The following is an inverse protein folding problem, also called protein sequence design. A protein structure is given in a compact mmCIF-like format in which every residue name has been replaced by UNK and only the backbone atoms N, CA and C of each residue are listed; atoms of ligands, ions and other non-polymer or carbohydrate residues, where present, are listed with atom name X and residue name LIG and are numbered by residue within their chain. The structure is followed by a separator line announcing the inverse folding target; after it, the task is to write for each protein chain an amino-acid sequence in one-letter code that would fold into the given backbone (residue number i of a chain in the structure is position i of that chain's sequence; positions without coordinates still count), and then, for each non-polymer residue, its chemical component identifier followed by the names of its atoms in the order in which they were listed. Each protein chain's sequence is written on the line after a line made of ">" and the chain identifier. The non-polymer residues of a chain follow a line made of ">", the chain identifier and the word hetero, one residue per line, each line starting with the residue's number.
data_IF_692869393327
#
_entry.id   IF_692869393327
#
_cell.length_a   1.000
_cell.length_b   1.000
_cell.length_c   1.000
_cell.angle_alpha   90.00
_cell.angle_beta   90.00
_cell.angle_gamma   90.00
#
_symmetry.space_group_name_H-M   'P 1'
#
loop_
_entity.id
_entity.type
_entity.pdbx_description
1 polymer ?
#
# COMPACT_ATOMS: atom_id res chain seq x y z
N UNK A 1 1.96 32.24 -17.76
CA UNK A 1 0.32 31.59 -17.67
C UNK A 1 -0.52 31.78 -19.22
N UNK A 2 -0.44 30.94 -19.34
CA UNK A 2 -0.83 30.63 -20.72
C UNK A 2 -1.88 30.48 -21.10
N UNK A 3 -3.29 30.56 -20.88
CA UNK A 3 -4.84 30.04 -20.63
C UNK A 3 -5.02 29.24 -22.11
N UNK A 4 -5.51 27.91 -21.96
CA UNK A 4 -5.80 27.05 -23.21
C UNK A 4 -6.80 27.88 -23.83
N UNK A 5 -7.07 27.40 -25.07
CA UNK A 5 -7.42 28.12 -26.59
C UNK A 5 -9.27 27.53 -25.94
N UNK A 6 -10.16 28.07 -26.00
CA UNK A 6 -11.43 28.41 -25.97
C UNK A 6 -12.11 27.51 -27.70
N UNK A 7 -12.32 26.47 -27.37
CA UNK A 7 -12.93 26.00 -28.53
C UNK A 7 -14.82 25.81 -28.51
N UNK A 8 -15.30 26.94 -28.96
CA UNK A 8 -16.49 27.11 -29.52
C UNK A 8 -17.14 26.35 -30.04
N UNK A 9 -17.60 25.37 -29.15
CA UNK A 9 -18.24 24.29 -30.52
C UNK A 9 -19.68 25.41 -31.33
N UNK A 10 -19.75 25.90 -31.74
CA UNK A 10 -20.74 26.74 -32.91
C UNK A 10 -21.70 25.50 -33.08
N UNK A 11 -22.97 25.77 -32.65
CA UNK A 11 -24.20 25.04 -32.87
C UNK A 11 -24.53 25.07 -34.51
N UNK A 12 -24.39 23.63 -34.53
CA UNK A 12 -24.43 23.38 -36.45
C UNK A 12 -26.19 22.88 -36.11
N UNK A 13 -27.14 23.87 -36.75
CA UNK A 13 -28.15 23.57 -37.21
C UNK A 13 -28.37 22.10 -37.98
N UNK A 14 -29.06 21.23 -37.59
CA UNK A 14 -29.43 20.43 -38.70
C UNK A 14 -30.66 20.81 -39.33
N UNK A 15 -30.31 21.04 -40.62
CA UNK A 15 -31.53 21.13 -42.13
C UNK A 15 -30.93 20.19 -42.72
N UNK A 16 -31.71 19.48 -43.19
CA UNK A 16 -31.62 18.21 -44.63
C UNK A 16 -30.56 18.19 -45.22
N UNK A 17 -30.20 17.24 -44.87
CA UNK A 17 -29.23 15.99 -45.87
C UNK A 17 -29.84 14.46 -45.22
N UNK A 18 -29.71 13.87 -45.79
CA UNK A 18 -29.57 12.12 -45.77
C UNK A 18 -29.67 11.64 -44.65
N UNK A 19 -30.09 11.24 -43.75
CA UNK A 19 -29.99 10.33 -42.89
C UNK A 19 -28.81 8.92 -43.06
N UNK A 20 -27.62 8.75 -41.75
CA UNK A 20 -27.18 7.46 -41.48
C UNK A 20 -25.66 7.91 -41.92
N UNK A 21 -25.33 8.12 -42.87
CA UNK A 21 -24.05 8.26 -43.31
C UNK A 21 -22.88 9.12 -42.65
N UNK A 22 -23.47 10.62 -42.01
CA UNK A 22 -22.46 11.40 -41.35
C UNK A 22 -22.53 11.17 -39.80
N UNK A 23 -23.30 9.98 -39.43
CA UNK A 23 -23.47 9.52 -37.74
C UNK A 23 -22.32 8.20 -37.65
N UNK A 24 -21.82 7.71 -38.80
CA UNK A 24 -21.09 7.17 -38.86
C UNK A 24 -19.52 7.29 -38.18
N UNK A 25 -19.50 8.92 -39.55
CA UNK A 25 -18.57 9.03 -39.60
C UNK A 25 -17.89 10.20 -38.47
N UNK A 26 -18.71 10.80 -38.09
CA UNK A 26 -18.81 11.49 -36.32
C UNK A 26 -18.37 10.60 -35.28
N UNK A 27 -19.20 9.10 -35.46
CA UNK A 27 -18.66 8.62 -34.25
C UNK A 27 -17.02 7.99 -34.02
N UNK A 28 -16.73 7.87 -35.48
CA UNK A 28 -14.81 7.52 -36.04
C UNK A 28 -14.00 8.85 -35.60
N UNK A 29 -14.32 10.08 -35.43
CA UNK A 29 -13.40 11.27 -35.23
C UNK A 29 -12.98 10.97 -34.01
N UNK A 30 -12.08 10.02 -33.61
CA UNK A 30 -10.63 10.09 -32.88
C UNK A 30 -10.79 10.05 -31.66
N UNK A 31 -11.36 8.67 -31.65
CA UNK A 31 -11.00 7.72 -29.90
C UNK A 31 -9.28 8.01 -29.91
N UNK A 32 -8.68 8.25 -30.50
CA UNK A 32 -7.12 8.51 -30.60
C UNK A 32 -6.42 9.28 -30.28
N UNK A 33 -7.12 10.50 -30.93
CA UNK A 33 -6.89 12.14 -30.59
C UNK A 33 -7.37 12.13 -28.91
N UNK A 34 -8.33 11.64 -28.39
CA UNK A 34 -8.67 12.01 -26.98
C UNK A 34 -7.79 11.14 -26.08
N UNK A 35 -7.62 9.80 -26.57
CA UNK A 35 -6.60 9.51 -25.56
C UNK A 35 -5.30 9.58 -25.45
N UNK A 36 -4.83 10.56 -26.56
CA UNK A 36 -3.47 11.22 -26.55
C UNK A 36 -3.91 12.25 -25.92
N UNK A 37 -4.64 12.95 -25.62
CA UNK A 37 -5.14 14.22 -24.44
C UNK A 37 -5.12 13.63 -23.16
N UNK A 38 -5.75 12.77 -22.96
CA UNK A 38 -6.25 11.54 -21.57
C UNK A 38 -4.35 11.89 -20.77
N UNK A 39 -4.18 10.74 -21.61
CA UNK A 39 -2.25 10.33 -21.67
C UNK A 39 -1.30 11.75 -20.71
N UNK A 40 -1.64 12.68 -21.27
CA UNK A 40 -1.45 14.00 -21.19
C UNK A 40 -1.34 14.69 -20.44
N UNK A 41 -2.65 14.60 -19.18
CA UNK A 41 -3.09 15.16 -18.62
C UNK A 41 -2.93 14.57 -17.34
N UNK A 42 -2.07 14.31 -16.22
CA UNK A 42 -2.29 14.16 -14.84
C UNK A 42 -3.28 14.31 -14.12
N UNK A 43 -4.26 15.06 -14.31
CA UNK A 43 -5.40 16.25 -13.72
C UNK A 43 -6.61 15.13 -13.59
N UNK A 44 -6.77 14.64 -12.69
CA UNK A 44 -7.81 13.25 -12.54
C UNK A 44 -9.51 14.32 -12.86
N UNK A 45 -10.04 15.68 -12.66
CA UNK A 45 -10.97 16.28 -12.63
C UNK A 45 -11.45 16.85 -13.78
N UNK A 46 -10.04 17.40 -14.53
CA UNK A 46 -10.30 17.10 -15.96
C UNK A 46 -10.47 16.13 -16.90
N UNK A 47 -10.35 14.86 -17.00
CA UNK A 47 -10.59 13.68 -17.22
C UNK A 47 -11.75 13.16 -16.91
N UNK A 48 -11.91 13.40 -15.52
CA UNK A 48 -13.53 12.72 -15.18
C UNK A 48 -14.18 13.68 -15.80
N UNK A 49 -14.69 15.28 -15.67
CA UNK A 49 -15.34 16.21 -16.53
C UNK A 49 -15.66 16.05 -18.01
N UNK A 50 -14.31 15.43 -18.61
CA UNK A 50 -14.74 15.64 -20.18
C UNK A 50 -15.50 14.00 -20.25
N UNK A 51 -14.74 12.69 -19.71
CA UNK A 51 -15.53 11.58 -19.61
C UNK A 51 -17.29 11.81 -19.62
N UNK A 52 -17.33 12.52 -18.53
CA UNK A 52 -18.90 12.83 -18.20
C UNK A 52 -19.79 13.59 -19.15
N UNK A 53 -18.78 14.43 -20.03
CA UNK A 53 -19.57 15.35 -21.05
C UNK A 53 -19.54 14.79 -22.13
N UNK A 54 -18.70 13.60 -22.37
CA UNK A 54 -19.13 12.36 -23.49
C UNK A 54 -19.86 11.75 -23.50
N UNK A 55 -19.97 11.11 -22.49
CA UNK A 55 -21.06 10.14 -21.94
C UNK A 55 -22.63 10.88 -22.70
N UNK A 56 -22.60 12.15 -21.68
CA UNK A 56 -23.92 13.12 -21.48
C UNK A 56 -24.09 13.55 -22.88
N UNK A 57 -22.93 13.73 -23.90
CA UNK A 57 -23.30 14.29 -25.21
C UNK A 57 -23.78 13.05 -26.39
N UNK A 58 -23.36 11.51 -25.80
CA UNK A 58 -23.48 10.26 -26.20
C UNK A 58 -25.20 9.82 -25.95
N UNK A 59 -25.83 10.30 -24.58
CA UNK A 59 -27.16 9.96 -24.02
C UNK A 59 -27.60 11.09 -24.66
N UNK A 60 -27.52 12.62 -24.74
CA UNK A 60 -28.69 13.23 -25.82
C UNK A 60 -28.62 12.96 -27.03
N UNK A 61 -28.08 12.49 -27.92
CA UNK A 61 -27.55 11.82 -28.97
C UNK A 61 -28.63 10.77 -29.75
N UNK A 62 -28.44 9.89 -28.38
CA UNK A 62 -29.54 8.78 -28.15
C UNK A 62 -30.49 9.16 -27.85
N UNK A 63 -30.88 9.98 -26.90
CA UNK A 63 -32.55 11.06 -26.67
C UNK A 63 -33.32 11.62 -27.76
N UNK A 64 -32.32 12.08 -28.81
CA UNK A 64 -33.07 12.66 -30.32
C UNK A 64 -33.68 11.53 -31.16
N UNK A 65 -33.30 10.27 -30.73
CA UNK A 65 -33.15 9.22 -32.01
C UNK A 65 -34.79 8.25 -31.79
N UNK A 66 -35.76 9.05 -32.41
CA UNK A 66 -37.16 8.13 -32.64
C UNK A 66 -36.49 6.60 -32.65
N UNK A 67 -36.64 5.82 -30.83
CA UNK A 67 -36.60 3.94 -31.38
C UNK A 67 -37.73 3.26 -31.55
N UNK A 68 -38.76 4.21 -32.64
CA UNK A 68 -39.88 3.37 -33.13
C UNK A 68 -39.32 2.83 -34.85
N UNK A 69 -38.31 3.54 -35.04
CA UNK A 69 -37.60 3.94 -36.62
C UNK A 69 -36.34 3.06 -36.75
N UNK A 70 -35.94 2.43 -35.28
CA UNK A 70 -34.50 1.56 -35.48
C UNK A 70 -34.90 -0.02 -35.70
N UNK A 71 -33.94 -0.18 -37.00
CA UNK A 71 -33.97 -1.72 -37.13
C UNK A 71 -32.93 -2.42 -35.75
N UNK A 72 -33.44 -3.88 -35.72
CA UNK A 72 -32.41 -4.35 -34.56
C UNK A 72 -31.14 -4.92 -34.59
N UNK A 73 -30.62 -4.65 -35.86
CA UNK A 73 -29.34 -4.56 -36.35
C UNK A 73 -28.77 -3.36 -35.69
N UNK A 74 -29.48 -1.77 -35.71
CA UNK A 74 -29.09 -0.59 -35.66
C UNK A 74 -28.50 -0.61 -34.19
N UNK A 75 -29.81 -1.44 -33.31
CA UNK A 75 -29.90 -1.15 -31.83
C UNK A 75 -28.71 -1.97 -31.30
N UNK A 76 -28.15 -3.07 -31.89
CA UNK A 76 -27.13 -4.43 -31.89
C UNK A 76 -26.06 -3.63 -31.89
N UNK A 77 -25.80 -2.68 -32.92
CA UNK A 77 -24.97 -1.51 -33.31
C UNK A 77 -24.32 -0.59 -32.28
N UNK A 78 -25.45 0.26 -32.14
CA UNK A 78 -25.13 1.26 -30.63
C UNK A 78 -24.89 0.21 -29.61
N UNK A 79 -25.77 -0.60 -29.38
CA UNK A 79 -25.04 -1.17 -28.16
C UNK A 79 -23.72 -2.05 -28.06
N UNK A 80 -22.76 -2.32 -29.17
CA UNK A 80 -21.76 -2.59 -29.48
C UNK A 80 -21.09 -1.67 -29.13
N UNK A 81 -21.00 -0.09 -29.56
CA UNK A 81 -20.70 0.65 -30.10
C UNK A 81 -20.41 1.07 -28.29
N UNK A 82 -20.89 1.39 -27.05
CA UNK A 82 -21.15 1.70 -26.07
C UNK A 82 -20.62 0.54 -25.32
N UNK A 83 -20.29 -0.35 -25.57
CA UNK A 83 -19.71 -1.36 -24.86
C UNK A 83 -18.17 -1.06 -24.49
N UNK A 84 -17.46 -1.26 -25.14
CA UNK A 84 -16.22 -0.70 -25.09
C UNK A 84 -15.65 0.53 -24.68
N UNK A 85 -16.43 1.55 -24.45
CA UNK A 85 -16.08 2.63 -23.60
C UNK A 85 -16.13 2.79 -22.33
N UNK A 86 -17.64 1.87 -21.99
CA UNK A 86 -17.87 1.43 -20.43
C UNK A 86 -16.90 0.58 -20.24
N UNK A 87 -16.95 -0.16 -20.76
CA UNK A 87 -15.31 -0.94 -20.34
C UNK A 87 -13.79 -0.14 -20.19
N UNK A 88 -13.58 0.82 -20.79
CA UNK A 88 -12.56 1.53 -20.43
C UNK A 88 -12.58 2.29 -19.04
N UNK A 89 -13.52 2.54 -19.37
CA UNK A 89 -14.28 4.10 -17.92
C UNK A 89 -14.07 2.75 -16.53
N UNK A 90 -15.06 2.07 -16.60
CA UNK A 90 -14.22 0.88 -15.86
C UNK A 90 -12.46 0.72 -15.34
N UNK A 91 -12.01 0.16 -16.43
CA UNK A 91 -10.56 0.08 -16.52
C UNK A 91 -9.91 1.14 -15.85
N UNK A 92 -10.25 2.61 -16.18
CA UNK A 92 -9.12 3.89 -15.82
C UNK A 92 -9.84 3.96 -14.29
N UNK A 93 -11.09 3.91 -14.34
CA UNK A 93 -11.14 3.85 -12.68
C UNK A 93 -10.81 3.00 -11.49
N UNK A 94 -10.92 1.59 -12.03
CA UNK A 94 -10.13 0.44 -11.23
C UNK A 94 -8.61 0.84 -11.11
N UNK A 95 -7.88 1.27 -12.15
CA UNK A 95 -6.50 1.45 -12.11
C UNK A 95 -6.06 2.53 -11.11
N UNK A 96 -7.10 3.86 -10.89
CA UNK A 96 -6.81 4.79 -10.42
C UNK A 96 -7.09 4.43 -8.65
N UNK A 97 -8.52 4.00 -8.84
CA UNK A 97 -8.94 3.61 -7.19
C UNK A 97 -7.68 2.55 -6.83
N UNK A 98 -6.73 1.32 -7.66
CA UNK A 98 -5.58 0.54 -7.09
C UNK A 98 -4.97 1.82 -6.71
N UNK A 99 -4.26 3.07 -7.52
CA UNK A 99 -3.02 3.37 -7.38
C UNK A 99 -3.57 4.24 -6.12
N UNK A 100 -4.82 5.11 -5.54
CA UNK A 100 -5.45 5.65 -5.11
C UNK A 100 -5.11 4.36 -3.45
N UNK A 101 -5.53 3.40 -3.75
CA UNK A 101 -5.47 2.25 -2.64
C UNK A 101 -3.66 1.81 -2.03
N UNK A 102 -2.98 2.30 -3.11
CA UNK A 102 -1.19 2.49 -3.09
C UNK A 102 -1.06 3.54 -2.07
N UNK A 103 -1.69 5.20 -1.81
CA UNK A 103 -1.29 5.86 -0.69
C UNK A 103 -0.93 5.89 0.87
N UNK A 104 -1.14 4.44 1.02
CA UNK A 104 -0.59 4.31 2.28
C UNK A 104 0.97 4.48 2.39
N UNK A 105 1.29 5.32 1.91
CA UNK A 105 2.83 6.41 3.25
C UNK A 105 2.79 7.79 2.44
N UNK A 106 1.95 8.66 2.68
CA UNK A 106 2.93 9.81 2.36
C UNK A 106 4.40 9.79 3.12
N UNK A 107 5.32 10.17 2.42
CA UNK A 107 6.85 10.02 2.70
C UNK A 107 7.15 11.02 3.89
N UNK A 108 6.26 11.13 4.78
CA UNK A 108 6.74 12.13 6.06
C UNK A 108 8.23 11.67 6.54
N UNK A 109 9.16 12.46 6.29
CA UNK A 109 10.32 11.99 6.74
C UNK A 109 10.47 12.06 8.33
N UNK A 110 9.64 12.31 8.88
CA UNK A 110 9.38 12.42 10.03
C UNK A 110 7.76 11.45 11.06
N UNK A 111 8.13 10.12 11.53
CA UNK A 111 7.28 9.67 12.01
C UNK A 111 7.39 9.83 13.68
N UNK A 112 6.23 9.52 14.10
CA UNK A 112 6.12 10.16 15.59
C UNK A 112 6.13 8.72 16.05
N UNK A 113 7.18 9.22 17.36
CA UNK A 113 7.49 8.15 18.19
C UNK A 113 6.59 7.39 18.97
N UNK A 114 5.25 8.08 19.41
CA UNK A 114 3.93 7.15 19.99
C UNK A 114 3.59 6.68 18.59
N UNK A 115 3.90 6.84 17.37
CA UNK A 115 2.92 6.06 16.41
C UNK A 115 3.67 4.70 16.55
N UNK A 116 5.18 4.73 16.53
CA UNK A 116 5.83 3.48 16.36
C UNK A 116 5.55 2.30 17.66
N UNK A 117 5.54 3.32 18.91
CA UNK A 117 5.41 2.50 20.05
C UNK A 117 3.64 1.72 19.79
N UNK A 118 2.54 2.33 19.62
CA UNK A 118 1.25 2.15 19.15
C UNK A 118 1.48 0.80 18.11
N UNK A 119 2.41 1.21 17.01
CA UNK A 119 2.63 0.06 16.15
C UNK A 119 3.23 -1.37 16.39
N UNK A 120 4.07 -1.34 17.82
CA UNK A 120 4.76 -2.16 17.92
C UNK A 120 3.71 -3.07 18.93
N UNK A 121 3.18 -2.46 19.78
CA UNK A 121 2.22 -2.93 20.45
C UNK A 121 0.96 -3.71 19.70
N UNK A 122 0.41 -3.18 18.65
CA UNK A 122 0.07 -4.31 17.85
C UNK A 122 0.83 -5.72 17.22
N UNK A 123 1.35 -5.34 15.95
CA UNK A 123 2.01 -6.21 15.25
C UNK A 123 3.71 -6.00 15.87
N UNK A 124 4.03 -5.76 16.79
CA UNK A 124 5.83 -6.18 16.91
C UNK A 124 5.92 -7.69 17.82
N UNK A 125 6.90 -8.04 17.98
CA UNK A 125 7.60 -9.16 18.48
C UNK A 125 8.88 -9.05 19.21
N UNK A 126 8.60 -9.45 20.59
CA UNK A 126 10.20 -9.80 21.14
C UNK A 126 10.35 -10.73 21.47
N UNK A 127 11.57 -11.96 20.29
CA UNK A 127 12.12 -13.58 20.59
C UNK A 127 13.12 -13.63 21.28
N UNK A 128 13.62 -14.85 22.23
CA UNK A 128 14.51 -15.48 22.49
C UNK A 128 14.61 -16.77 21.56
N UNK A 129 15.53 -16.46 20.72
CA UNK A 129 15.97 -17.52 19.68
C UNK A 129 16.87 -18.62 20.78
N UNK A 130 16.84 -19.75 21.30
CA UNK A 130 17.97 -20.42 21.71
C UNK A 130 17.79 -21.91 20.69
N UNK A 131 19.33 -22.09 20.25
CA UNK A 131 20.10 -22.88 19.64
C UNK A 131 20.63 -23.94 19.96
N UNK A 132 21.31 -24.90 19.65
CA UNK A 132 22.85 -25.91 20.60
C UNK A 132 24.27 -25.02 19.93
N UNK A 133 24.44 -24.85 20.21
CA UNK A 133 26.08 -24.63 19.84
C UNK A 133 27.15 -24.77 20.76
N UNK A 134 28.24 -25.56 20.27
CA UNK A 134 29.63 -25.83 21.06
C UNK A 134 30.57 -25.10 21.50
N UNK A 135 30.34 -23.73 21.33
CA UNK A 135 31.01 -22.67 21.51
C UNK A 135 31.11 -22.48 22.91
N UNK A 136 29.95 -22.38 23.59
CA UNK A 136 29.40 -21.95 25.03
C UNK A 136 29.76 -23.42 25.80
N UNK A 137 30.09 -23.19 26.91
CA UNK A 137 30.28 -24.09 27.44
C UNK A 137 28.99 -25.16 28.41
N UNK A 138 27.59 -23.84 28.16
CA UNK A 138 25.99 -24.60 28.60
C UNK A 138 25.97 -25.75 27.48
N UNK A 139 26.54 -25.37 26.51
CA UNK A 139 26.30 -25.75 24.88
C UNK A 139 24.78 -25.07 23.99
N UNK A 140 24.45 -24.00 24.41
CA UNK A 140 23.73 -23.38 23.83
C UNK A 140 23.93 -21.89 23.57
N UNK A 141 23.25 -21.38 22.38
CA UNK A 141 23.41 -20.07 22.00
C UNK A 141 21.71 -19.23 22.07
N UNK A 142 21.75 -18.09 22.63
CA UNK A 142 20.64 -17.45 23.20
C UNK A 142 20.78 -16.00 21.82
N UNK A 143 19.69 -15.83 21.18
CA UNK A 143 20.21 -14.81 20.30
C UNK A 143 18.69 -13.95 20.64
N UNK A 144 18.68 -12.55 21.53
CA UNK A 144 17.37 -11.29 21.40
C UNK A 144 17.22 -11.29 19.99
N UNK A 145 15.64 -11.51 19.55
CA UNK A 145 15.53 -10.88 18.46
C UNK A 145 14.00 -9.89 18.49
N UNK A 146 14.13 -9.14 18.07
CA UNK A 146 13.10 -7.85 17.64
C UNK A 146 12.58 -8.13 16.31
N UNK A 147 11.11 -8.30 16.36
CA UNK A 147 10.37 -8.06 14.66
C UNK A 147 9.20 -7.64 14.92
N UNK A 148 8.76 -7.30 13.68
CA UNK A 148 7.66 -6.97 13.34
C UNK A 148 7.74 -7.22 11.90
N UNK A 149 6.51 -7.96 11.97
CA UNK A 149 6.18 -8.85 10.33
C UNK A 149 4.80 -8.87 10.00
N UNK A 150 4.74 -8.33 8.80
CA UNK A 150 3.29 -7.20 8.04
C UNK A 150 3.28 -8.22 6.73
N UNK A 151 1.84 -7.99 5.95
CA UNK A 151 1.71 -8.52 4.30
C UNK A 151 2.30 -7.56 3.76
N UNK A 152 2.89 -7.98 2.53
CA UNK A 152 3.97 -7.79 1.59
C UNK A 152 3.05 -6.24 0.90
N UNK A 153 1.90 -5.95 1.03
CA UNK A 153 1.62 -5.16 0.81
C UNK A 153 1.86 -3.49 1.46
N UNK A 154 2.04 -4.03 2.53
CA UNK A 154 2.25 -2.89 4.06
C UNK A 154 4.18 -2.65 3.76
N UNK A 155 5.11 -3.23 3.14
CA UNK A 155 6.16 -3.21 3.06
C UNK A 155 7.45 -1.62 3.57
N UNK A 156 6.24 -0.69 2.82
CA UNK A 156 6.42 1.15 3.26
C UNK A 156 6.72 1.18 4.78
N UNK A 157 5.87 0.69 5.51
CA UNK A 157 5.63 1.39 6.63
C UNK A 157 7.11 0.57 7.26
N UNK A 158 7.75 -0.64 7.40
CA UNK A 158 8.77 -1.27 7.53
C UNK A 158 10.24 -0.72 7.34
N UNK A 159 10.02 0.23 5.88
CA UNK A 159 11.51 0.85 5.67
C UNK A 159 11.19 1.96 6.51
N UNK A 160 10.24 2.52 6.89
CA UNK A 160 9.90 4.25 7.06
C UNK A 160 10.46 3.77 9.23
N UNK A 161 9.81 2.88 9.66
CA UNK A 161 10.14 2.69 10.98
C UNK A 161 11.75 2.18 10.67
N UNK A 162 12.11 1.40 10.11
CA UNK A 162 13.75 1.14 9.66
C UNK A 162 14.47 2.20 9.89
N UNK A 163 14.30 3.32 9.02
CA UNK A 163 14.74 4.92 9.19
C UNK A 163 14.67 5.35 9.94
N UNK A 164 13.29 4.88 11.03
CA UNK A 164 13.45 6.44 11.99
C UNK A 164 14.64 5.55 13.09
N UNK A 165 15.13 4.41 13.24
CA UNK A 165 16.01 4.14 14.07
C UNK A 165 17.51 3.64 13.78
N UNK A 166 17.25 4.66 12.57
CA UNK A 166 18.63 5.16 11.70
C UNK A 166 19.15 3.92 11.02
N UNK A 167 18.48 3.09 10.52
CA UNK A 167 18.85 1.90 9.21
C UNK A 167 18.97 1.08 9.86
N UNK A 168 18.63 0.42 11.03
CA UNK A 168 18.90 -0.69 11.68
C UNK A 168 17.91 -1.76 11.40
N UNK A 169 18.76 -2.62 11.67
CA UNK A 169 17.76 -4.29 11.19
C UNK A 169 18.07 -4.56 9.45
N UNK A 170 17.11 -5.75 9.12
CA UNK A 170 17.33 -6.57 8.28
C UNK A 170 15.67 -6.78 7.78
N UNK A 171 15.12 -6.05 6.43
CA UNK A 171 13.88 -6.42 5.94
C UNK A 171 14.19 -7.75 4.78
N UNK A 172 13.39 -8.26 5.01
CA UNK A 172 13.21 -9.44 4.52
C UNK A 172 11.78 -10.42 4.67
N UNK A 173 12.01 -10.45 2.76
CA UNK A 173 10.28 -10.29 1.70
C UNK A 173 9.96 -11.88 1.40
N UNK A 174 9.16 -13.01 1.94
CA UNK A 174 8.75 -13.86 1.36
C UNK A 174 7.77 -14.28 1.64
N UNK A 175 7.30 -14.73 0.09
CA UNK A 175 5.65 -14.59 -0.06
C UNK A 175 5.65 -13.60 0.21
N UNK A 176 3.69 -14.03 0.91
CA UNK A 176 3.32 -12.49 1.33
C UNK A 176 3.41 -12.01 2.92
N UNK A 177 4.70 -12.20 2.88
CA UNK A 177 4.90 -11.50 4.34
C UNK A 177 6.79 -10.79 4.21
N UNK A 178 6.34 -9.33 4.99
CA UNK A 178 7.78 -9.00 4.65
C UNK A 178 8.03 -8.37 6.52
N UNK A 179 9.30 -8.20 6.69
CA UNK A 179 9.51 -8.63 8.48
C UNK A 179 10.65 -7.50 8.70
N UNK A 180 10.44 -6.80 9.57
CA UNK A 180 11.93 -6.15 10.04
C UNK A 180 12.40 -6.56 11.55
N UNK A 181 13.64 -7.16 10.98
CA UNK A 181 14.71 -8.07 12.03
C UNK A 181 15.19 -7.63 12.64
N UNK A 182 15.28 -7.13 13.62
CA UNK A 182 16.52 -7.00 14.20
C UNK A 182 17.03 -7.64 15.59
N UNK A 183 18.34 -7.64 15.58
CA UNK A 183 18.94 -9.40 16.32
C UNK A 183 20.56 -8.74 16.61
N UNK A 184 21.15 -7.45 16.15
CA UNK A 184 22.41 -7.45 16.63
C UNK A 184 22.13 -6.56 18.10
N UNK A 185 23.17 -6.61 18.47
CA UNK A 185 23.08 -5.92 20.30
C UNK A 185 23.11 -4.87 20.46
N UNK A 186 23.96 -3.94 19.70
CA UNK A 186 23.96 -2.57 19.62
C UNK A 186 22.88 -1.86 19.11
N UNK A 187 22.21 -2.31 17.76
CA UNK A 187 20.72 -2.38 17.08
C UNK A 187 19.78 -2.31 18.38
N UNK A 188 19.50 -3.41 18.83
CA UNK A 188 18.53 -3.81 19.82
C UNK A 188 18.67 -3.07 20.88
N UNK A 189 19.90 -2.41 21.72
CA UNK A 189 20.15 -1.24 22.40
C UNK A 189 19.31 -0.08 22.01
N UNK A 190 19.47 0.19 20.93
CA UNK A 190 18.30 1.55 20.49
C UNK A 190 16.47 1.09 20.65
N UNK A 191 16.28 -0.02 20.48
CA UNK A 191 14.88 -0.19 20.48
C UNK A 191 14.73 -0.73 21.77
N UNK A 192 15.51 -0.79 22.50
CA UNK A 192 14.86 -0.82 24.08
C UNK A 192 14.98 0.20 24.79
N UNK A 193 15.90 1.57 24.32
CA UNK A 193 15.92 2.79 24.87
C UNK A 193 14.73 3.44 24.28
N UNK A 194 14.01 3.50 22.77
CA UNK A 194 12.69 3.81 22.42
C UNK A 194 12.03 3.58 23.85
N UNK A 195 11.51 1.76 23.91
CA UNK A 195 10.57 2.04 24.43
C UNK A 195 10.76 2.04 26.32
N UNK A 196 11.71 1.99 26.87
CA UNK A 196 11.89 2.71 27.43
C UNK A 196 11.80 4.53 27.96
N UNK A 197 11.37 5.30 26.94
CA UNK A 197 11.33 6.70 26.87
C UNK A 197 9.90 6.50 26.18
N UNK A 198 9.07 5.60 25.39
CA UNK A 198 8.03 5.80 24.99
C UNK A 198 7.63 4.53 25.19
N UNK A 199 6.80 4.15 26.37
CA UNK A 199 6.42 2.93 27.07
C UNK A 199 5.28 2.43 26.31
N UNK A 200 5.34 1.02 26.12
CA UNK A 200 4.33 0.14 25.39
C UNK A 200 3.38 0.34 26.36
N UNK A 201 1.82 -0.08 25.90
CA UNK A 201 0.89 0.29 26.97
C UNK A 201 -0.15 -1.43 27.24
N UNK A 202 0.04 -2.23 26.01
CA UNK A 202 -0.98 -3.69 26.02
C UNK A 202 -0.23 -4.22 26.76
N UNK A 203 -0.43 -5.39 26.94
CA UNK A 203 0.10 -6.91 27.52
C UNK A 203 1.57 -7.12 26.93
N UNK A 204 1.84 -6.34 25.86
CA UNK A 204 3.35 -6.66 25.28
C UNK A 204 4.06 -5.70 25.72
N UNK A 205 3.98 -5.20 26.84
CA UNK A 205 4.64 -4.24 27.71
C UNK A 205 5.47 -5.63 28.75
N UNK A 206 4.83 -6.06 29.36
CA UNK A 206 5.24 -7.52 30.15
C UNK A 206 6.71 -8.25 29.26
N UNK A 207 6.04 -8.51 27.95
CA UNK A 207 7.47 -9.19 27.31
C UNK A 207 8.56 -8.42 26.82
N UNK A 208 8.36 -6.89 26.88
CA UNK A 208 9.59 -6.03 26.69
C UNK A 208 10.24 -6.01 27.55
N UNK A 209 9.84 -6.22 29.11
CA UNK A 209 10.46 -6.12 30.20
C UNK A 209 11.31 -7.11 30.58
N UNK A 210 10.33 -8.54 30.10
CA UNK A 210 11.04 -10.15 30.22
C UNK A 210 12.32 -9.89 28.93
N UNK A 211 11.86 -9.23 28.23
CA UNK A 211 13.01 -8.90 26.79
C UNK A 211 14.22 -8.41 27.76
N UNK A 212 13.97 -7.17 27.78
CA UNK A 212 14.74 -6.42 28.53
C UNK A 212 15.83 -7.06 29.23
N UNK A 213 14.99 -7.51 30.41
CA UNK A 213 16.16 -8.26 31.32
C UNK A 213 16.61 -9.57 30.62
N UNK A 214 16.16 -10.61 29.72
CA UNK A 214 16.97 -11.45 29.27
C UNK A 214 18.35 -10.90 28.42
N UNK A 215 18.05 -9.42 27.85
CA UNK A 215 19.01 -8.77 26.92
C UNK A 215 20.21 -8.41 27.89
N UNK A 216 20.20 -8.29 29.02
CA UNK A 216 21.05 -7.66 30.01
C UNK A 216 22.02 -8.70 30.28
N UNK A 217 21.43 -9.74 30.36
CA UNK A 217 21.69 -11.11 31.18
C UNK A 217 22.88 -11.41 29.70
N UNK A 218 22.18 -11.42 28.65
CA UNK A 218 23.01 -12.06 27.47
C UNK A 218 23.77 -11.35 27.56
N UNK A 219 24.14 -9.98 27.85
CA UNK A 219 25.01 -8.76 27.44
C UNK A 219 26.21 -8.96 28.18
N UNK A 220 25.90 -9.67 29.68
CA UNK A 220 27.13 -9.62 30.90
C UNK A 220 27.94 -11.19 30.23
N UNK A 221 26.89 -11.99 29.67
CA UNK A 221 27.39 -13.42 29.15
C UNK A 221 27.61 -13.86 30.12
N UNK A 222 27.12 -14.27 31.38
CA UNK A 222 27.18 -14.70 32.41
C UNK A 222 26.05 -16.18 32.25
N UNK A 223 25.17 -16.26 31.44
CA UNK A 223 24.04 -17.34 30.94
C UNK A 223 25.10 -18.60 30.22
N UNK A 224 26.19 -17.89 29.76
CA UNK A 224 26.97 -19.06 28.87
C UNK A 224 27.59 -20.00 29.64
N UNK A 225 28.09 -19.76 31.00
CA UNK A 225 28.90 -20.42 31.73
C UNK A 225 28.35 -21.09 32.19
N UNK A 226 26.87 -21.51 32.51
CA UNK A 226 26.77 -22.61 33.51
C UNK A 226 25.11 -22.91 32.93
N UNK A 227 24.72 -24.56 33.06
CA UNK A 227 23.28 -24.47 33.13
C UNK A 227 22.17 -23.74 33.81
N UNK A 228 22.49 -23.41 35.30
CA UNK A 228 22.06 -22.76 35.64
C UNK A 228 21.14 -21.17 35.07
N UNK A 229 22.52 -20.39 34.20
CA UNK A 229 22.44 -19.52 33.61
C UNK A 229 21.40 -19.65 32.41
N UNK A 230 21.40 -20.63 31.59
CA UNK A 230 20.61 -20.89 30.42
C UNK A 230 19.17 -21.41 31.07
N UNK A 231 18.76 -21.94 32.29
CA UNK A 231 17.92 -22.11 32.44
C UNK A 231 16.90 -21.07 33.00
N UNK A 232 17.82 -19.91 33.62
CA UNK A 232 17.11 -18.32 34.02
C UNK A 232 16.90 -18.11 32.42
N UNK A 233 17.24 -17.61 31.47
CA UNK A 233 16.43 -17.50 30.06
C UNK A 233 15.64 -18.41 29.40
N UNK A 234 15.43 -19.85 29.92
CA UNK A 234 14.39 -20.54 29.33
C UNK A 234 13.38 -19.81 29.93
N UNK A 235 13.30 -19.65 31.23
CA UNK A 235 12.20 -19.58 32.36
C UNK A 235 11.57 -18.20 31.78
N UNK A 236 12.58 -17.34 31.52
CA UNK A 236 12.00 -15.87 30.63
C UNK A 236 11.63 -16.36 29.44
N UNK A 237 11.89 -16.95 28.48
CA UNK A 237 11.28 -17.06 27.64
C UNK A 237 9.76 -17.77 27.38
N UNK A 238 9.56 -18.75 28.30
CA UNK A 238 8.70 -19.87 28.77
C UNK A 238 7.55 -18.19 29.35
N UNK A 239 7.87 -17.49 29.56
CA UNK A 239 7.17 -16.43 30.16
C UNK A 239 6.81 -15.88 29.12
N UNK A 240 7.02 -15.36 28.22
CA UNK A 240 6.74 -14.49 26.94
C UNK A 240 5.65 -14.93 26.31
N UNK A 241 5.03 -14.19 26.10
CA UNK A 241 3.57 -14.18 25.28
C UNK A 241 3.68 -14.70 23.60
N UNK A 242 3.61 -15.61 23.25
CA UNK A 242 3.43 -15.65 21.86
C UNK A 242 2.43 -15.09 20.83
#
# INVERSE_FOLDING_TARGET
>A
MQTPPVIIFSSLRLQDVGNFTLLELLVDLDISIIMSIIYASDNIWENLAFYSALLISNINIIRGVDRRKLSSRSTHLLHNSLKAPFQVIGKVLGDYYNKVRLYSTNLTTHINPWFITGFVDAEGSFILKISKSLKYKAGWKVEPVFSIGLHQKDWRILEQIQTYWGGIGRINRTNNVVSLTISARKDLAIVLAHFGKYPLITQKKADFELFKLAFEIINQGEYSQSLAGIQSIINIRASLLI
#
